data_IF_710985764808
#
_entry.id   IF_710985764808
#
_cell.length_a   1.000
_cell.length_b   1.000
_cell.length_c   1.000
_cell.angle_alpha   90.00
_cell.angle_beta   90.00
_cell.angle_gamma   90.00
#
_symmetry.space_group_name_H-M   'P 1'
#
loop_
_entity.id
_entity.type
_entity.pdbx_description
1 polymer ?
#
# COMPACT_ATOMS: atom_id res chain seq x y z
N UNK A 1 0.10 -11.30 27.99
CA UNK A 1 1.38 -12.49 28.39
C UNK A 1 2.67 -11.73 27.62
N UNK A 2 3.59 -12.22 27.84
CA UNK A 2 5.15 -10.99 27.20
C UNK A 2 5.45 -12.59 26.01
N UNK A 3 5.74 -12.27 24.85
CA UNK A 3 6.01 -12.96 23.93
C UNK A 3 7.87 -13.27 24.12
N UNK A 4 7.48 -14.93 24.49
CA UNK A 4 8.73 -15.36 24.46
C UNK A 4 9.45 -15.69 22.66
N UNK A 5 10.71 -14.69 22.70
CA UNK A 5 11.51 -14.49 21.76
C UNK A 5 12.38 -15.78 21.34
N UNK A 6 12.43 -17.08 21.77
CA UNK A 6 14.06 -17.71 21.77
C UNK A 6 13.62 -19.00 21.31
N UNK A 7 12.87 -19.00 20.22
CA UNK A 7 12.75 -20.35 18.96
C UNK A 7 12.26 -19.43 17.65
N UNK A 8 13.06 -19.49 16.67
CA UNK A 8 12.42 -19.16 15.45
C UNK A 8 11.12 -19.99 15.00
N UNK A 9 10.23 -20.10 15.20
CA UNK A 9 9.44 -20.62 14.73
C UNK A 9 7.99 -19.81 14.07
N UNK A 10 7.97 -19.71 13.16
CA UNK A 10 7.03 -19.20 12.08
C UNK A 10 5.60 -18.99 12.64
N UNK A 11 5.00 -18.08 13.25
CA UNK A 11 4.05 -17.64 13.98
C UNK A 11 2.93 -17.82 12.67
N UNK A 12 1.82 -18.67 12.67
CA UNK A 12 0.60 -18.20 12.00
C UNK A 12 -0.14 -17.42 12.63
N UNK A 13 -1.03 -16.45 12.15
CA UNK A 13 -1.81 -15.47 13.10
C UNK A 13 -3.52 -16.49 12.53
N UNK A 14 -4.06 -16.51 14.17
CA UNK A 14 -5.25 -17.01 13.71
C UNK A 14 -6.11 -17.57 12.27
N UNK A 15 -5.71 -16.01 11.23
CA UNK A 15 -6.49 -15.61 10.68
C UNK A 15 -5.78 -16.96 9.01
N UNK A 16 -4.64 -17.15 9.61
CA UNK A 16 -3.44 -18.17 8.80
C UNK A 16 -2.65 -16.67 8.07
N UNK A 17 -2.60 -15.66 8.28
CA UNK A 17 -1.49 -14.63 7.36
C UNK A 17 0.00 -14.95 8.03
N UNK A 18 0.79 -15.16 7.34
CA UNK A 18 2.51 -15.16 8.09
C UNK A 18 2.87 -13.86 8.00
N UNK A 19 3.29 -13.63 8.88
CA UNK A 19 4.20 -12.57 9.83
C UNK A 19 5.95 -13.04 9.13
N UNK A 20 6.41 -12.36 8.36
CA UNK A 20 7.78 -12.48 8.03
C UNK A 20 8.89 -12.06 9.32
N UNK A 21 9.34 -12.65 9.90
CA UNK A 21 10.16 -12.36 11.33
C UNK A 21 11.43 -10.98 10.82
N UNK A 22 11.53 -10.22 11.68
CA UNK A 22 12.69 -9.21 10.88
C UNK A 22 14.24 -10.24 11.02
N UNK A 23 13.96 -11.39 12.21
CA UNK A 23 15.51 -11.64 12.19
C UNK A 23 15.61 -12.72 11.17
N UNK A 24 14.53 -13.53 10.54
CA UNK A 24 14.74 -13.79 9.19
C UNK A 24 15.09 -12.84 7.63
N UNK A 25 15.31 -11.55 8.17
CA UNK A 25 15.67 -10.58 6.89
C UNK A 25 17.76 -10.84 7.25
N UNK A 26 17.88 -11.05 8.66
CA UNK A 26 19.17 -10.62 8.87
C UNK A 26 20.21 -12.19 9.34
N UNK A 27 19.70 -13.32 8.73
CA UNK A 27 20.71 -14.48 9.01
C UNK A 27 21.32 -15.36 7.98
N UNK A 28 22.43 -15.60 7.71
CA UNK A 28 23.19 -16.47 7.25
C UNK A 28 22.69 -17.82 6.69
N UNK A 29 22.37 -17.80 5.37
CA UNK A 29 21.63 -18.29 4.04
C UNK A 29 21.00 -19.35 3.57
N UNK A 30 21.62 -20.62 3.92
CA UNK A 30 20.49 -21.50 2.80
C UNK A 30 19.49 -22.02 3.55
N UNK A 31 19.62 -22.47 4.59
CA UNK A 31 17.88 -23.09 5.65
C UNK A 31 17.38 -21.87 5.53
N UNK A 32 17.58 -21.00 5.58
CA UNK A 32 16.49 -19.54 5.85
C UNK A 32 15.92 -19.09 4.16
N UNK A 33 16.68 -19.21 3.31
CA UNK A 33 15.99 -18.93 2.03
C UNK A 33 15.11 -19.86 1.56
N UNK A 34 15.46 -21.02 2.08
CA UNK A 34 13.94 -22.08 2.12
C UNK A 34 13.06 -21.94 3.04
N UNK A 35 12.90 -21.45 3.94
CA UNK A 35 11.98 -21.16 4.93
C UNK A 35 11.21 -19.83 3.96
N UNK A 36 11.60 -18.93 3.86
CA UNK A 36 11.25 -17.72 3.34
C UNK A 36 10.09 -18.42 2.40
N UNK A 37 10.80 -18.50 1.12
CA UNK A 37 9.80 -18.99 0.32
C UNK A 37 8.97 -19.85 0.16
N UNK A 38 9.09 -21.14 1.42
CA UNK A 38 8.01 -21.52 1.89
C UNK A 38 6.77 -20.75 2.66
N UNK A 39 7.26 -19.61 3.35
CA UNK A 39 6.02 -18.51 3.33
C UNK A 39 5.13 -18.01 2.00
N UNK A 40 5.82 -18.05 1.27
CA UNK A 40 5.65 -17.13 0.32
C UNK A 40 4.84 -18.40 -0.53
N UNK A 41 4.84 -19.34 -0.58
CA UNK A 41 4.44 -20.30 -1.22
C UNK A 41 2.82 -20.69 -0.83
N UNK A 42 2.81 -20.81 0.72
CA UNK A 42 2.05 -20.99 1.57
C UNK A 42 0.60 -19.78 1.06
N UNK A 43 1.09 -18.41 1.49
CA UNK A 43 0.67 -17.51 1.31
C UNK A 43 -0.12 -17.19 -0.12
N UNK A 44 0.61 -17.60 -1.24
CA UNK A 44 0.08 -17.54 -2.84
C UNK A 44 -0.75 -19.04 -2.49
N UNK A 45 -0.86 -20.43 -2.16
CA UNK A 45 -1.52 -21.64 -2.40
C UNK A 45 -3.28 -21.09 -1.96
N UNK A 46 -2.85 -20.21 -0.24
CA UNK A 46 -4.40 -19.76 0.34
C UNK A 46 -4.64 -19.03 -0.60
N UNK A 47 -4.12 -18.15 -1.05
CA UNK A 47 -4.71 -16.71 -2.00
C UNK A 47 -5.47 -17.58 -3.30
N UNK A 48 -4.72 -18.45 -3.97
CA UNK A 48 -5.22 -19.17 -4.96
C UNK A 48 -6.46 -19.94 -4.67
N UNK A 49 -6.42 -21.10 -3.61
CA UNK A 49 -7.87 -21.55 -3.27
C UNK A 49 -9.11 -20.57 -2.94
N UNK A 50 -9.11 -19.66 -2.05
CA UNK A 50 -9.72 -18.52 -1.61
C UNK A 50 -10.46 -18.00 -3.11
N UNK A 51 -9.88 -17.68 -3.90
CA UNK A 51 -10.17 -16.90 -4.97
C UNK A 51 -10.92 -18.06 -5.82
N UNK A 52 -10.54 -19.45 -5.92
CA UNK A 52 -10.89 -20.18 -6.92
C UNK A 52 -9.81 -20.27 -8.66
N UNK A 53 -8.93 -19.68 -8.14
CA UNK A 53 -7.64 -19.30 -9.41
C UNK A 53 -6.68 -20.81 -9.36
N UNK A 54 -6.38 -21.17 -10.68
CA UNK A 54 -5.21 -21.91 -10.60
C UNK A 54 -4.24 -21.62 -10.31
N UNK A 55 -3.31 -20.71 -10.98
CA UNK A 55 -1.96 -19.79 -10.50
C UNK A 55 -2.02 -18.40 -10.87
N UNK A 56 -0.98 -17.88 -10.68
CA UNK A 56 -1.02 -16.07 -10.92
C UNK A 56 -0.18 -15.97 -12.24
N UNK A 57 -0.46 -15.57 -13.12
CA UNK A 57 0.20 -15.11 -14.35
C UNK A 57 0.87 -13.88 -14.11
N UNK A 58 2.07 -13.45 -13.35
CA UNK A 58 1.97 -12.35 -13.01
C UNK A 58 2.53 -11.22 -14.34
N UNK A 59 1.24 -9.87 -14.58
CA UNK A 59 2.30 -9.30 -15.76
C UNK A 59 1.92 -7.90 -15.48
N UNK A 60 1.55 -7.43 -13.82
CA UNK A 60 1.50 -5.73 -13.41
C UNK A 60 1.69 -6.08 -12.06
N UNK A 61 1.94 -4.65 -11.65
CA UNK A 61 2.07 -4.48 -10.60
C UNK A 61 1.71 -3.10 -9.65
N UNK A 62 0.34 -3.38 -9.09
CA UNK A 62 -0.20 -2.06 -8.90
C UNK A 62 0.34 -1.67 -7.43
N UNK A 63 0.90 -0.28 -7.75
CA UNK A 63 1.29 0.34 -6.68
C UNK A 63 0.68 1.29 -5.82
N UNK A 64 0.33 1.55 -4.37
CA UNK A 64 0.07 2.84 -3.87
C UNK A 64 1.04 3.88 -4.20
N UNK A 65 0.91 4.86 -3.13
CA UNK A 65 1.67 6.01 -3.87
C UNK A 65 3.02 6.32 -2.65
N UNK A 66 2.15 6.88 -1.39
CA UNK A 66 2.16 7.57 -0.29
C UNK A 66 2.68 6.36 1.02
N UNK A 67 3.70 6.56 1.50
CA UNK A 67 4.15 5.57 2.25
C UNK A 67 4.81 4.17 1.18
N UNK A 68 5.02 4.19 0.02
CA UNK A 68 5.45 2.84 -0.55
C UNK A 68 6.09 3.17 -2.07
N UNK A 69 6.16 4.57 -2.64
CA UNK A 69 7.25 5.21 -3.77
C UNK A 69 7.91 6.28 -2.44
N UNK A 70 7.12 7.13 -2.23
CA UNK A 70 7.42 8.37 -1.48
C UNK A 70 7.54 8.23 0.02
N UNK A 71 8.09 8.38 0.75
CA UNK A 71 8.42 8.51 2.22
C UNK A 71 7.44 9.74 2.54
N UNK A 72 5.97 10.32 2.37
CA UNK A 72 5.12 11.36 1.94
C UNK A 72 4.51 11.24 3.21
N UNK A 73 4.33 10.08 4.13
CA UNK A 73 3.31 9.96 5.18
C UNK A 73 3.72 11.06 6.49
N UNK A 74 4.91 11.29 7.10
CA UNK A 74 4.95 11.88 8.10
C UNK A 74 4.52 13.15 7.92
N UNK A 75 4.51 14.27 6.30
CA UNK A 75 4.27 15.31 6.29
C UNK A 75 3.06 15.34 5.98
N UNK A 76 1.93 14.23 5.55
CA UNK A 76 0.65 14.42 5.25
C UNK A 76 0.01 14.21 6.89
N UNK A 77 0.63 13.63 7.72
CA UNK A 77 0.03 13.30 9.02
C UNK A 77 -0.09 14.94 9.59
N UNK A 78 1.21 15.41 9.93
CA UNK A 78 1.43 16.19 10.11
C UNK A 78 0.72 16.96 9.41
N UNK A 79 0.62 17.60 8.23
CA UNK A 79 -0.99 18.76 8.02
C UNK A 79 -2.28 18.32 7.88
N UNK A 80 -2.30 17.35 7.94
CA UNK A 80 -3.81 16.29 8.54
C UNK A 80 -3.70 17.01 9.94
N UNK A 81 -3.01 16.63 10.89
CA UNK A 81 -3.30 16.92 12.18
C UNK A 81 -3.23 18.74 11.92
N UNK A 82 -2.21 19.72 11.76
CA UNK A 82 -2.54 20.62 12.07
C UNK A 82 -3.52 21.10 11.17
N UNK A 83 -4.08 21.12 10.19
CA UNK A 83 -4.81 21.72 9.59
C UNK A 83 -6.23 21.45 10.17
N UNK A 84 -6.74 20.36 11.03
CA UNK A 84 -7.59 19.83 11.34
C UNK A 84 -8.41 20.66 12.74
N UNK A 85 -7.00 20.68 13.03
CA UNK A 85 -7.02 21.25 14.61
C UNK A 85 -7.38 22.92 14.52
N UNK A 86 -7.04 23.71 13.61
CA UNK A 86 -7.37 24.89 12.91
C UNK A 86 -8.63 24.90 12.87
N UNK A 87 -9.06 23.86 12.14
CA UNK A 87 -11.01 23.57 12.46
C UNK A 87 -11.58 23.18 13.26
N UNK A 88 -11.27 23.27 14.46
CA UNK A 88 -11.70 22.68 15.82
C UNK A 88 -12.01 21.20 15.19
N UNK A 89 -11.25 20.60 14.72
CA UNK A 89 -11.41 19.26 13.95
C UNK A 89 -10.52 17.79 15.06
N UNK A 90 -10.67 17.26 15.77
CA UNK A 90 -9.95 16.32 16.19
C UNK A 90 -9.42 14.94 15.33
N UNK A 91 -7.72 15.10 14.92
CA UNK A 91 -7.39 13.69 14.34
C UNK A 91 -6.05 14.02 14.64
N UNK A 92 -5.48 13.07 14.98
CA UNK A 92 -4.00 12.68 15.51
C UNK A 92 -3.12 12.22 14.14
N UNK A 93 -1.55 12.70 14.74
CA UNK A 93 -0.74 12.18 13.58
C UNK A 93 -0.95 10.96 12.92
N UNK A 94 -0.64 10.09 14.55
CA UNK A 94 -1.02 8.35 14.34
C UNK A 94 -2.57 8.00 13.64
N UNK A 95 -3.86 8.70 13.67
CA UNK A 95 -4.84 8.13 13.11
C UNK A 95 -4.31 8.66 11.76
N UNK A 96 -3.80 9.50 11.27
CA UNK A 96 -3.80 10.23 9.89
C UNK A 96 -3.47 9.11 9.28
N UNK A 97 -2.37 7.77 9.98
CA UNK A 97 -2.16 7.26 9.05
C UNK A 97 -3.28 5.78 8.60
N UNK A 98 -4.35 5.51 9.71
CA UNK A 98 -4.90 5.17 9.41
C UNK A 98 -6.43 5.47 8.32
N UNK A 99 -6.24 6.07 7.82
CA UNK A 99 -6.82 6.80 7.11
C UNK A 99 -6.08 7.29 5.53
N UNK A 100 -4.69 6.71 5.65
CA UNK A 100 -4.01 6.52 4.39
C UNK A 100 -4.43 5.91 3.17
N UNK A 101 -4.42 6.73 2.07
CA UNK A 101 -5.08 6.19 0.71
C UNK A 101 -6.68 6.66 0.73
N UNK A 102 -7.55 7.26 1.42
CA UNK A 102 -8.34 8.03 1.69
C UNK A 102 -8.51 9.21 0.59
N UNK A 103 -9.15 9.55 -0.06
CA UNK A 103 -9.72 10.85 -0.38
C UNK A 103 -9.52 11.97 0.88
N UNK A 104 -9.34 12.87 0.14
CA UNK A 104 -9.83 14.56 1.24
C UNK A 104 -11.36 14.51 1.97
N UNK A 105 -11.64 14.54 1.28
CA UNK A 105 -13.52 14.14 0.94
C UNK A 105 -13.33 13.51 2.62
N UNK A 106 -12.99 11.83 1.95
CA UNK A 106 -13.65 11.00 2.75
C UNK A 106 -13.30 11.51 4.28
N UNK A 107 -12.17 11.30 4.54
CA UNK A 107 -11.25 11.94 5.43
C UNK A 107 -11.99 13.00 6.27
N UNK A 108 -12.02 13.72 5.91
CA UNK A 108 -13.02 15.27 6.36
C UNK A 108 -14.13 14.94 6.83
N UNK A 109 -14.97 13.85 6.05
CA UNK A 109 -16.27 13.36 6.44
C UNK A 109 -16.42 12.60 8.00
N UNK A 110 -15.10 11.96 7.48
CA UNK A 110 -15.24 10.75 8.92
C UNK A 110 -15.00 11.66 9.76
N UNK A 111 -14.22 12.07 10.27
CA UNK A 111 -13.85 13.05 11.76
C UNK A 111 -14.85 13.93 11.92
N UNK A 112 -15.88 14.86 10.99
CA UNK A 112 -16.81 15.86 11.00
C UNK A 112 -17.97 14.92 11.16
N UNK A 113 -18.06 13.62 10.69
CA UNK A 113 -19.26 12.55 11.40
C UNK A 113 -19.24 12.22 12.63
N UNK A 114 -18.09 12.04 13.18
CA UNK A 114 -18.26 11.37 14.52
C UNK A 114 -17.91 12.73 15.56
N UNK A 115 -17.60 14.12 15.09
CA UNK A 115 -17.27 15.14 16.29
C UNK A 115 -19.13 15.44 15.78
N UNK A 116 -19.39 15.87 15.17
CA UNK A 116 -20.87 16.31 15.14
C UNK A 116 -22.09 15.95 14.56
N UNK A 117 -21.94 14.31 14.04
CA UNK A 117 -22.92 13.62 13.70
C UNK A 117 -23.41 14.32 12.17
N UNK A 118 -22.87 14.75 11.55
CA UNK A 118 -22.76 15.58 10.38
C UNK A 118 -22.07 15.37 9.18
N UNK A 119 -22.32 15.28 7.69
CA UNK A 119 -21.03 15.57 7.06
C UNK A 119 -20.55 17.08 6.74
N UNK A 120 -19.74 16.97 6.64
CA UNK A 120 -19.31 18.63 6.27
C UNK A 120 -19.48 18.38 4.41
N UNK A 121 -20.24 20.51 4.89
CA UNK A 121 -20.55 20.65 3.51
C UNK A 121 -19.46 20.45 2.37
N UNK A 122 -19.71 20.88 1.22
CA UNK A 122 -18.95 20.62 -0.02
C UNK A 122 -18.09 21.93 0.25
N UNK A 123 -17.89 23.33 0.68
CA UNK A 123 -17.38 24.50 0.46
C UNK A 123 -16.25 23.95 1.80
N UNK A 124 -16.88 23.44 3.07
CA UNK A 124 -15.63 23.47 4.13
C UNK A 124 -15.07 22.63 3.75
N UNK A 125 -15.31 20.96 3.18
CA UNK A 125 -14.63 19.76 2.21
C UNK A 125 -13.46 20.49 1.48
N UNK A 126 -13.89 21.41 0.69
CA UNK A 126 -13.05 22.03 -0.36
C UNK A 126 -11.59 23.01 0.51
N UNK A 127 -12.33 23.99 1.40
CA UNK A 127 -11.57 24.70 2.41
C UNK A 127 -10.56 23.99 2.99
N UNK A 128 -10.81 22.91 3.67
CA UNK A 128 -9.91 22.14 4.64
C UNK A 128 -8.41 21.82 3.63
N UNK A 129 -9.31 20.85 2.27
CA UNK A 129 -8.44 20.16 1.90
C UNK A 129 -7.78 20.85 1.12
N UNK A 130 -7.84 22.45 0.99
CA UNK A 130 -6.91 23.04 0.37
C UNK A 130 -5.60 23.65 0.83
N UNK A 131 -6.51 23.90 2.57
CA UNK A 131 -5.39 24.46 3.42
C UNK A 131 -4.29 23.10 3.43
N UNK A 132 -5.09 21.60 3.85
CA UNK A 132 -4.13 20.54 4.34
C UNK A 132 -2.64 20.43 2.86
N UNK A 133 -3.58 20.65 1.38
CA UNK A 133 -2.50 20.64 0.45
C UNK A 133 -1.52 21.77 0.20
N UNK A 134 -1.51 22.53 1.06
CA UNK A 134 -0.71 24.20 1.49
C UNK A 134 0.25 24.01 2.48
N UNK A 135 -0.21 23.36 3.50
CA UNK A 135 0.45 23.15 4.69
C UNK A 135 1.22 21.53 4.38
N UNK A 136 0.84 20.72 3.36
CA UNK A 136 1.50 19.41 2.96
C UNK A 136 2.70 20.04 1.77
N UNK A 137 2.29 21.23 1.38
CA UNK A 137 3.66 22.15 0.17
C UNK A 137 4.33 22.67 1.14
N UNK A 138 4.32 23.43 2.13
CA UNK A 138 5.65 23.60 2.91
C UNK A 138 6.25 22.73 3.72
N UNK A 139 6.11 21.39 3.80
CA UNK A 139 7.29 20.41 4.42
C UNK A 139 8.26 20.40 2.54
N UNK A 140 9.66 19.79 2.71
CA UNK A 140 10.90 19.72 1.71
C UNK A 140 9.76 18.75 1.07
N UNK A 141 10.31 18.32 -0.22
CA UNK A 141 10.22 17.02 -1.52
C UNK A 141 10.18 15.92 -0.36
N UNK A 142 8.73 15.07 -0.45
CA UNK A 142 9.31 13.79 -0.22
C UNK A 142 10.15 13.18 -0.90
N UNK A 143 11.68 12.48 -0.43
CA UNK A 143 12.27 11.17 -0.68
C UNK A 143 11.24 10.22 -0.91
N UNK A 144 12.50 9.60 -1.83
CA UNK A 144 11.53 8.05 -2.51
C UNK A 144 11.95 7.18 -1.57
N UNK A 145 11.13 6.69 -1.20
CA UNK A 145 10.77 5.13 -0.38
C UNK A 145 12.06 4.59 -0.58
N UNK A 146 13.25 3.87 0.19
CA UNK A 146 14.72 3.04 0.28
C UNK A 146 14.05 1.99 -0.46
N UNK A 147 13.99 1.33 -1.69
CA UNK A 147 13.61 0.44 -2.54
C UNK A 147 13.01 0.39 -3.60
N UNK A 148 12.31 1.64 -3.77
CA UNK A 148 11.27 1.94 -4.63
C UNK A 148 11.77 1.76 -5.85
N UNK A 149 12.54 2.46 -6.05
CA UNK A 149 13.49 2.89 -7.54
C UNK A 149 13.84 1.34 -7.67
N UNK A 150 14.87 0.92 -7.28
CA UNK A 150 15.34 -0.17 -7.15
C UNK A 150 14.27 -1.41 -7.74
N UNK A 151 13.32 -1.82 -6.94
CA UNK A 151 12.31 -3.10 -7.27
C UNK A 151 10.94 -2.70 -8.82
N UNK A 152 11.24 -1.07 -8.85
CA UNK A 152 10.98 -0.76 -10.21
C UNK A 152 11.61 -0.97 -11.19
N UNK A 153 12.81 -0.63 -11.04
CA UNK A 153 13.68 -1.22 -12.18
C UNK A 153 13.85 -2.83 -12.59
N UNK A 154 13.88 -3.55 -11.70
CA UNK A 154 13.63 -5.13 -12.02
C UNK A 154 12.26 -5.60 -12.23
N UNK A 155 11.06 -4.78 -11.67
CA UNK A 155 9.88 -4.99 -12.24
C UNK A 155 9.86 -5.00 -14.18
N UNK A 156 10.31 -3.43 -14.47
CA UNK A 156 10.40 -3.01 -15.38
C UNK A 156 11.19 -4.01 -16.71
N UNK A 157 12.56 -4.15 -16.05
CA UNK A 157 13.30 -5.33 -16.83
C UNK A 157 12.99 -6.61 -16.94
N UNK A 158 12.19 -7.24 -16.16
CA UNK A 158 11.61 -8.59 -16.48
C UNK A 158 9.94 -8.24 -17.26
N UNK A 159 10.25 -6.58 -18.09
CA UNK A 159 8.97 -6.62 -18.71
C UNK A 159 7.38 -6.84 -18.26
N UNK A 160 7.48 -6.25 -16.94
CA UNK A 160 5.89 -6.16 -16.25
C UNK A 160 5.65 -5.17 -16.12
N UNK A 161 4.46 -4.84 -15.74
CA UNK A 161 3.73 -3.26 -16.03
C UNK A 161 3.26 -2.70 -14.82
N UNK A 162 3.98 -1.39 -14.36
CA UNK A 162 4.29 -0.50 -12.97
C UNK A 162 2.90 0.16 -13.23
N UNK A 163 2.19 0.11 -12.51
CA UNK A 163 0.87 0.64 -12.42
C UNK A 163 0.71 1.80 -11.18
N UNK A 164 0.22 3.12 -11.31
CA UNK A 164 -0.05 3.68 -9.89
C UNK A 164 -1.50 3.73 -9.82
N UNK A 165 -1.74 4.07 -7.92
CA UNK A 165 -3.18 3.67 -7.48
C UNK A 165 -2.87 4.66 -6.34
N UNK A 166 -3.14 5.97 -6.61
CA UNK A 166 -3.59 6.56 -5.52
C UNK A 166 -5.02 6.95 -5.26
N UNK A 167 -4.46 7.40 -4.02
CA UNK A 167 -5.93 8.16 -3.32
C UNK A 167 -5.67 10.26 -3.35
N UNK A 168 -4.51 9.79 -3.80
CA UNK A 168 -4.17 11.37 -4.23
C UNK A 168 -5.21 12.08 -4.97
N UNK A 169 -5.20 13.42 -5.15
CA UNK A 169 -6.14 14.55 -6.13
C UNK A 169 -5.07 15.45 -6.66
N UNK A 170 -3.83 15.22 -6.35
CA UNK A 170 -2.64 16.64 -6.54
C UNK A 170 -2.42 16.60 -7.93
N UNK A 171 -2.55 17.44 -8.48
CA UNK A 171 -1.68 17.46 -10.17
C UNK A 171 -0.37 17.50 -9.69
N UNK A 172 0.65 18.41 -8.87
CA UNK A 172 1.75 18.45 -8.50
C UNK A 172 2.50 16.96 -8.39
N UNK A 173 1.84 16.26 -8.34
CA UNK A 173 2.02 14.49 -7.92
C UNK A 173 2.38 14.35 -9.42
N UNK A 174 1.78 14.37 -10.43
CA UNK A 174 2.45 13.65 -11.90
C UNK A 174 3.60 14.22 -12.35
N UNK A 175 4.17 15.44 -11.66
CA UNK A 175 5.16 15.96 -12.08
C UNK A 175 6.51 15.55 -11.17
N UNK A 176 6.52 15.48 -9.96
CA UNK A 176 7.15 14.90 -8.99
C UNK A 176 7.34 13.51 -8.74
N UNK A 177 6.49 12.35 -9.75
CA UNK A 177 6.35 11.53 -9.78
C UNK A 177 7.60 11.11 -11.36
N UNK A 178 7.13 11.95 -11.98
CA UNK A 178 7.83 11.57 -13.34
C UNK A 178 9.17 12.48 -13.30
N UNK A 179 9.79 13.39 -12.65
CA UNK A 179 10.69 13.54 -11.79
C UNK A 179 11.82 12.51 -11.12
N UNK A 180 11.12 11.67 -10.13
CA UNK A 180 11.35 10.93 -9.01
C UNK A 180 11.50 9.27 -9.72
N UNK A 181 10.74 9.05 -10.92
CA UNK A 181 10.49 7.98 -11.46
C UNK A 181 10.61 7.87 -12.81
N UNK A 182 11.57 8.51 -13.45
CA UNK A 182 11.53 9.24 -14.53
C UNK A 182 11.20 7.54 -15.69
N UNK A 183 10.50 7.88 -16.54
CA UNK A 183 9.76 6.26 -17.33
C UNK A 183 9.17 5.18 -16.18
N UNK A 184 9.12 5.28 -15.38
CA UNK A 184 8.74 3.76 -14.89
C UNK A 184 7.12 4.30 -15.26
N UNK A 185 5.98 5.08 -14.46
CA UNK A 185 4.85 5.31 -14.90
C UNK A 185 4.11 5.88 -16.35
N UNK A 186 3.47 5.65 -16.60
CA UNK A 186 2.20 6.26 -18.13
C UNK A 186 1.32 6.37 -17.54
N UNK A 187 0.62 8.15 -17.87
CA UNK A 187 -0.87 8.25 -17.32
C UNK A 187 -1.40 7.77 -17.45
N UNK A 188 -1.93 6.90 -18.93
CA UNK A 188 -3.04 6.01 -19.44
C UNK A 188 -2.90 4.84 -17.96
N UNK A 189 -1.91 4.76 -17.41
CA UNK A 189 -1.88 3.39 -16.33
C UNK A 189 -1.58 4.21 -14.89
N UNK A 190 -2.12 5.41 -14.27
CA UNK A 190 -2.25 6.02 -13.44
C UNK A 190 -4.02 5.86 -12.80
N UNK A 191 -4.22 5.69 -11.63
CA UNK A 191 -5.94 5.87 -11.04
C UNK A 191 -5.76 6.94 -9.86
N UNK A 192 -5.84 8.16 -9.96
CA UNK A 192 -5.68 9.39 -8.81
C UNK A 192 -7.42 9.08 -8.52
N UNK A 193 -6.84 10.40 -7.19
CA UNK A 193 -8.79 10.50 -6.31
C UNK A 193 -9.69 11.09 -7.73
N UNK A 194 -9.03 12.02 -9.20
CA UNK A 194 -10.17 12.28 -10.08
C UNK A 194 -10.78 11.25 -10.94
N UNK A 195 -9.83 9.81 -10.72
CA UNK A 195 -10.30 8.99 -11.66
C UNK A 195 -11.29 8.19 -11.15
N UNK A 196 -12.08 8.40 -10.05
CA UNK A 196 -12.25 7.13 -9.35
C UNK A 196 -14.07 8.18 -8.61
N UNK A 197 -14.97 7.29 -8.49
CA UNK A 197 -16.31 8.21 -7.25
C UNK A 197 -15.96 6.93 -6.14
N UNK A 198 -15.22 6.21 -5.74
CA UNK A 198 -15.63 5.96 -4.50
C UNK A 198 -13.45 5.27 -4.27
N UNK A 199 -13.15 6.09 -3.17
CA UNK A 199 -11.54 5.91 -2.90
C UNK A 199 -11.43 4.77 -2.38
N UNK A 200 -10.43 4.09 -1.64
CA UNK A 200 -10.21 3.53 -0.40
C UNK A 200 -10.93 3.69 0.91
N UNK A 201 -11.35 2.46 0.89
CA UNK A 201 -11.27 0.80 0.76
C UNK A 201 -12.16 0.28 0.08
N UNK A 202 -13.24 1.01 -0.66
CA UNK A 202 -13.44 0.61 -2.23
C UNK A 202 -12.43 -0.19 -3.09
N UNK A 203 -13.01 -1.31 -3.57
CA UNK A 203 -11.92 -2.11 -4.48
C UNK A 203 -11.49 -0.85 -5.85
N UNK A 204 -12.91 -0.40 -6.19
CA UNK A 204 -12.99 0.54 -7.20
C UNK A 204 -11.47 1.32 -8.24
N UNK A 205 -10.82 1.88 -7.28
CA UNK A 205 -9.30 2.29 -7.85
C UNK A 205 -8.67 0.93 -7.97
N UNK A 206 -8.53 -0.03 -7.12
CA UNK A 206 -7.35 -1.25 -7.83
C UNK A 206 -8.51 -1.68 -8.80
N UNK A 207 -9.70 -1.86 -9.54
CA UNK A 207 -10.39 -2.60 -10.45
C UNK A 207 -9.85 -1.69 -11.44
N UNK A 208 -10.15 -0.73 -11.57
CA UNK A 208 -9.60 0.56 -12.37
C UNK A 208 -8.04 -0.20 -12.99
N UNK A 209 -7.41 -0.20 -11.90
CA UNK A 209 -5.81 0.08 -12.56
C UNK A 209 -5.83 -1.41 -13.15
N UNK A 210 -6.48 -2.15 -12.83
CA UNK A 210 -6.07 -3.64 -13.29
C UNK A 210 -6.72 -3.29 -15.17
N UNK A 211 -8.11 -2.70 -15.07
CA UNK A 211 -8.15 -2.05 -16.43
C UNK A 211 -7.39 -1.30 -17.45
N UNK A 212 -6.91 0.09 -16.78
CA UNK A 212 -5.99 0.47 -17.48
C UNK A 212 -4.58 -0.28 -18.01
N UNK A 213 -4.44 -1.24 -16.93
CA UNK A 213 -3.14 -2.22 -17.61
C UNK A 213 -3.50 -3.22 -18.37
N UNK A 214 -4.76 -3.60 -18.28
CA UNK A 214 -5.08 -4.98 -19.16
C UNK A 214 -5.01 -6.18 -18.94
N UNK A 215 -5.53 -6.56 -17.64
CA UNK A 215 -4.95 -7.47 -16.95
C UNK A 215 -6.16 -8.45 -15.81
N UNK A 216 -6.18 -9.28 -15.31
CA UNK A 216 -7.14 -9.32 -14.59
C UNK A 216 -6.45 -9.53 -13.04
N UNK A 217 -7.58 -10.06 -11.91
CA UNK A 217 -6.98 -9.92 -10.18
C UNK A 217 -5.95 -10.93 -10.60
N UNK A 218 -5.69 -12.71 -10.91
CA UNK A 218 -4.77 -13.26 -10.90
C UNK A 218 -3.62 -12.78 -12.12
N UNK A 219 -3.61 -11.55 -12.74
CA UNK A 219 -2.45 -11.29 -13.46
C UNK A 219 -1.38 -10.11 -12.87
N UNK A 220 -2.18 -9.65 -11.61
CA UNK A 220 -1.19 -8.63 -10.89
C UNK A 220 -1.15 -9.10 -9.55
N UNK A 221 -0.47 -8.01 -9.09
CA UNK A 221 0.14 -8.20 -7.67
C UNK A 221 -0.19 -6.65 -6.60
N UNK A 222 -0.87 -6.24 -5.84
CA UNK A 222 -0.60 -5.15 -5.16
C UNK A 222 0.18 -4.65 -3.90
N UNK A 223 0.94 -3.79 -4.09
CA UNK A 223 1.90 -3.24 -3.11
C UNK A 223 1.27 -1.88 -2.60
N UNK A 224 1.02 -1.82 -1.10
CA UNK A 224 0.53 -1.17 -0.26
C UNK A 224 1.03 -0.93 1.14
N UNK A 225 0.93 -0.20 2.09
CA UNK A 225 1.34 0.32 3.43
C UNK A 225 0.19 0.38 4.24
N UNK A 226 -1.08 0.84 3.68
CA UNK A 226 -1.95 1.35 4.31
C UNK A 226 -2.99 0.33 4.73
N UNK A 227 -3.74 0.04 6.25
CA UNK A 227 -5.06 -0.65 6.14
C UNK A 227 -6.14 -0.60 4.93
N UNK A 228 -6.45 0.43 4.90
CA UNK A 228 -7.57 0.57 3.62
C UNK A 228 -7.31 0.22 2.44
N UNK A 229 -6.23 0.90 2.27
CA UNK A 229 -5.65 0.37 0.65
C UNK A 229 -4.94 -0.95 0.46
N UNK A 230 -4.91 -1.81 1.61
CA UNK A 230 -4.71 -3.59 1.65
C UNK A 230 -6.07 -4.27 1.44
N UNK A 231 -7.43 -3.20 2.50
CA UNK A 231 -8.24 -3.95 2.34
C UNK A 231 -9.22 -3.42 1.20
N UNK A 232 -9.10 -2.22 -0.05
CA UNK A 232 -9.19 -2.50 -1.70
C UNK A 232 -8.30 -2.93 -2.06
N UNK A 233 -7.41 -3.65 -2.26
CA UNK A 233 -6.47 -4.37 -2.87
C UNK A 233 -7.34 -6.02 -2.60
N UNK A 234 -6.98 -6.19 -1.48
CA UNK A 234 -7.90 -7.71 -0.70
C UNK A 234 -9.63 -7.45 -1.83
N UNK A 235 -10.05 -6.68 -1.71
CA UNK A 235 -12.25 -6.80 -2.25
C UNK A 235 -11.66 -6.57 -4.06
N UNK A 236 -10.70 -6.08 -4.41
CA UNK A 236 -10.66 -6.42 -6.01
C UNK A 236 -9.97 -7.41 -5.92
N UNK A 237 -10.34 -8.49 -4.99
CA UNK A 237 -9.66 -10.26 -5.86
C UNK A 237 -7.68 -10.28 -5.95
N UNK A 238 -7.40 -9.25 -5.34
CA UNK A 238 -5.56 -9.08 -6.07
C UNK A 238 -4.81 -9.68 -4.88
N UNK A 239 -3.94 -10.40 -5.14
CA UNK A 239 -2.77 -10.97 -4.23
C UNK A 239 -2.31 -9.51 -3.46
N UNK A 240 -2.34 -9.69 -2.35
CA UNK A 240 -1.89 -8.12 -1.81
C UNK A 240 -0.57 -8.11 -0.78
N UNK A 241 0.55 -7.50 -1.34
CA UNK A 241 1.71 -7.18 -0.20
C UNK A 241 1.60 -5.77 0.22
N UNK A 242 1.47 -5.75 1.61
CA UNK A 242 2.02 -4.85 2.42
C UNK A 242 3.32 -4.59 2.92
N UNK A 243 3.66 -3.85 2.83
CA UNK A 243 5.06 -2.99 3.45
C UNK A 243 4.95 -1.87 4.25
N UNK A 244 5.13 -2.49 5.63
CA UNK A 244 5.01 -1.77 7.05
C UNK A 244 6.00 -0.87 6.97
N UNK A 245 5.77 0.67 6.18
CA UNK A 245 6.70 1.95 6.13
C UNK A 245 6.21 2.64 7.12
N UNK A 246 4.89 2.55 8.05
CA UNK A 246 4.62 3.25 9.24
C UNK A 246 4.65 3.01 10.55
N UNK A 247 3.80 3.82 11.33
CA UNK A 247 3.98 3.46 12.90
C UNK A 247 3.57 2.31 13.22
N UNK A 248 2.43 1.45 12.12
CA UNK A 248 1.04 0.91 12.50
C UNK A 248 1.59 -0.60 13.22
N UNK A 249 1.20 -1.35 14.07
CA UNK A 249 1.57 -2.29 14.37
C UNK A 249 1.16 -3.66 12.36
N UNK A 250 2.19 -4.33 12.12
CA UNK A 250 1.84 -5.22 11.07
C UNK A 250 0.84 -5.82 11.28
N UNK A 251 0.01 -6.58 12.28
CA UNK A 251 -0.93 -6.82 12.63
C UNK A 251 -2.24 -6.18 11.82
N UNK A 252 -2.43 -5.41 12.30
CA UNK A 252 -3.27 -4.21 11.28
C UNK A 252 -3.47 -4.03 9.83
N UNK A 253 -2.57 -4.73 9.40
CA UNK A 253 -2.36 -4.85 7.45
C UNK A 253 -2.82 -6.46 7.12
N UNK A 254 -2.23 -7.37 8.38
CA UNK A 254 -2.42 -8.58 8.01
C UNK A 254 -3.75 -8.69 8.18
N UNK A 255 -4.69 -7.86 9.08
CA UNK A 255 -6.53 -8.40 9.76
C UNK A 255 -7.06 -7.61 8.68
N UNK A 256 -6.34 -6.34 8.09
CA UNK A 256 -6.96 -6.12 6.68
C UNK A 256 -7.02 -6.75 5.94
N UNK A 257 -6.21 -7.59 5.15
CA UNK A 257 -6.30 -8.65 4.59
C UNK A 257 -5.08 -8.93 3.59
N UNK A 258 -4.06 -8.24 3.81
CA UNK A 258 -2.58 -8.42 3.45
C UNK A 258 -2.12 -10.36 2.91
N UNK A 259 -1.55 -10.53 1.85
CA UNK A 259 -1.25 -11.78 1.82
C UNK A 259 0.39 -11.85 2.13
N UNK A 260 1.26 -11.33 2.13
CA UNK A 260 2.42 -11.29 2.30
C UNK A 260 2.53 -9.77 3.28
N UNK A 261 3.32 -9.62 4.35
CA UNK A 261 3.86 -8.43 4.86
C UNK A 261 5.37 -8.62 4.91
N UNK A 262 5.79 -7.26 4.60
CA UNK A 262 6.98 -7.28 4.61
C UNK A 262 7.58 -5.61 5.55
N UNK A 263 8.19 -5.91 6.28
CA UNK A 263 9.14 -4.62 7.18
C UNK A 263 9.39 -2.98 6.63
N UNK A 264 9.58 -3.20 5.29
CA UNK A 264 10.11 -2.20 4.39
C UNK A 264 9.49 -1.95 3.50
N UNK A 265 10.06 -1.41 2.45
CA UNK A 265 9.75 -1.37 1.15
C UNK A 265 11.34 -1.91 0.38
N UNK A 266 12.13 -1.41 0.87
CA UNK A 266 13.47 -2.47 0.82
C UNK A 266 13.34 -3.45 1.03
N UNK A 267 12.88 -4.15 2.20
CA UNK A 267 13.22 -5.30 2.55
C UNK A 267 12.20 -6.52 1.08
N UNK A 268 10.98 -5.78 0.02
CA UNK A 268 10.35 -6.09 -0.41
C UNK A 268 11.21 -5.85 -1.75
N UNK A 269 11.70 -5.07 -2.26
CA UNK A 269 13.11 -5.01 -2.91
C UNK A 269 14.30 -6.25 -3.10
N UNK A 270 14.81 -6.73 -2.00
CA UNK A 270 15.30 -7.52 -1.88
C UNK A 270 15.18 -8.49 -1.75
N UNK A 271 14.00 -9.08 -1.64
CA UNK A 271 13.17 -10.57 -1.54
C UNK A 271 11.94 -10.50 -3.00
N UNK A 272 12.41 -9.37 -3.89
CA UNK A 272 11.48 -9.75 -5.13
C UNK A 272 12.04 -10.88 -6.15
N UNK A 273 12.30 -11.18 -5.87
CA UNK A 273 13.05 -12.62 -7.07
C UNK A 273 12.51 -13.71 -6.69
N UNK A 274 12.86 -13.63 -5.19
CA UNK A 274 12.06 -14.76 -4.65
C UNK A 274 10.26 -14.79 -4.33
N UNK A 275 9.93 -14.11 -4.00
CA UNK A 275 8.18 -13.42 -4.57
C UNK A 275 7.80 -13.93 -5.91
N UNK A 276 8.22 -13.38 -7.04
CA UNK A 276 8.12 -13.23 -8.08
C UNK A 276 8.38 -15.23 -8.56
N UNK A 277 9.59 -15.76 -8.48
CA UNK A 277 9.78 -16.71 -8.69
C UNK A 277 8.67 -18.21 -7.87
N UNK A 278 8.01 -17.43 -6.62
CA UNK A 278 7.08 -18.35 -5.94
C UNK A 278 5.84 -18.45 -6.64
N UNK A 279 5.31 -17.17 -7.02
CA UNK A 279 4.41 -16.59 -8.03
C UNK A 279 4.07 -17.28 -8.67
N UNK A 280 5.52 -17.45 -9.61
CA UNK A 280 5.33 -18.28 -11.09
C UNK A 280 5.59 -19.99 -10.76
N UNK A 281 5.51 -20.54 -9.82
CA UNK A 281 5.98 -21.83 -9.33
C UNK A 281 4.63 -23.17 -9.00
N UNK A 282 3.33 -22.28 -9.56
CA UNK A 282 2.17 -23.68 -9.94
C UNK A 282 1.76 -23.58 -10.88
N UNK A 283 2.17 -23.61 -11.74
CA UNK A 283 2.21 -24.51 -12.95
C UNK A 283 2.19 -26.00 -13.11
#
# INVERSE_FOLDING_TARGET
QPFDVAHGNLCATSKGCFLIPNSLFYSPISNFLFSIYQVFKEAISRYLREHGYDNIRLKAVLFDMDGVLFNSMPYHADAWHTVMERHGLHLSREEAYMHEGRTGAATINIVYQRQYGKDATPEMIESIYAEKSEEFNRHPEPERMPGAWEVLQKIKAEGLTPVLVTGSGQHSLLDRLAHNFPGMFQRERMVTAFDVKYGKPNPEPYLMGLEKAGVKANEAIVVENAPIGVQAGAAAGIFTIAVNTGPLDGQVLLDAGANLLFPSMQAFCDNWEAVRDALASEE
#
